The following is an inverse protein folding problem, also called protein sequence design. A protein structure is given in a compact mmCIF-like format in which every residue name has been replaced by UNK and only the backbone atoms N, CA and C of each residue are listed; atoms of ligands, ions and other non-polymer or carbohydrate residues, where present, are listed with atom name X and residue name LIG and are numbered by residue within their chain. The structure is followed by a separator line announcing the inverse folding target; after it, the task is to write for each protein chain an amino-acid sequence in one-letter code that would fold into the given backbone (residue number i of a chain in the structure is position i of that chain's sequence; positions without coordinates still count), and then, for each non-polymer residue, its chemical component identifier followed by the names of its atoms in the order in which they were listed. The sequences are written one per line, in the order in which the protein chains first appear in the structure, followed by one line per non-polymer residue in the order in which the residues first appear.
data_IF_410036826832
#
_entry.id   IF_410036826832
#
_cell.length_a   1.000
_cell.length_b   1.000
_cell.length_c   1.000
_cell.angle_alpha   90.00
_cell.angle_beta   90.00
_cell.angle_gamma   90.00
#
_symmetry.space_group_name_H-M   'P 1'
#
loop_
_entity.id
_entity.type
_entity.pdbx_description
1 polymer ?
#
# COMPACT_ATOMS: atom_id res chain seq x y z
N UNK A 1 5.17 -59.14 -48.78
CA UNK A 1 6.10 -57.78 -48.82
C UNK A 1 4.94 -56.59 -47.81
N UNK A 2 5.96 -56.18 -46.76
CA UNK A 2 5.00 -55.88 -45.59
C UNK A 2 5.81 -54.90 -44.96
N UNK A 3 5.60 -53.63 -45.47
CA UNK A 3 6.46 -52.44 -45.13
C UNK A 3 5.70 -51.72 -43.72
N UNK A 4 7.16 -52.10 -43.00
CA UNK A 4 7.50 -51.32 -41.63
C UNK A 4 7.42 -49.84 -41.85
N UNK A 5 6.04 -48.94 -41.06
CA UNK A 5 6.66 -47.54 -40.97
C UNK A 5 7.08 -47.66 -39.44
N UNK A 6 8.04 -47.03 -39.82
CA UNK A 6 8.79 -46.67 -38.41
C UNK A 6 8.06 -45.16 -37.63
N UNK A 7 7.34 -45.12 -36.91
CA UNK A 7 7.21 -43.65 -36.75
C UNK A 7 8.02 -43.22 -35.53
N UNK A 8 8.93 -42.41 -35.79
CA UNK A 8 9.63 -41.58 -34.75
C UNK A 8 8.72 -40.40 -34.03
N UNK A 9 8.65 -40.60 -33.21
CA UNK A 9 7.96 -39.87 -31.66
C UNK A 9 9.16 -38.90 -31.51
N UNK A 10 9.18 -37.41 -31.98
CA UNK A 10 10.57 -36.21 -31.54
C UNK A 10 9.65 -35.82 -30.47
N UNK A 11 10.10 -36.23 -29.57
CA UNK A 11 9.99 -35.88 -28.17
C UNK A 11 10.30 -33.79 -28.04
N UNK A 12 9.89 -33.24 -28.24
CA UNK A 12 9.90 -31.68 -28.06
C UNK A 12 10.04 -31.33 -26.21
N UNK A 13 11.23 -31.28 -25.62
CA UNK A 13 11.50 -31.45 -24.45
C UNK A 13 11.64 -29.26 -24.17
N UNK A 14 10.14 -28.90 -24.23
CA UNK A 14 10.26 -27.18 -23.75
C UNK A 14 11.14 -27.07 -22.30
N UNK A 15 12.59 -26.39 -22.62
CA UNK A 15 13.42 -25.87 -21.47
C UNK A 15 12.47 -24.88 -20.73
N UNK A 16 11.63 -24.91 -19.64
CA UNK A 16 11.30 -23.44 -19.29
C UNK A 16 12.37 -22.72 -18.78
N UNK A 17 12.61 -22.11 -19.03
CA UNK A 17 13.70 -20.76 -18.60
C UNK A 17 13.28 -20.43 -17.07
N UNK A 18 14.31 -20.50 -16.01
CA UNK A 18 14.27 -20.07 -15.01
C UNK A 18 13.65 -18.54 -15.03
N UNK A 19 12.51 -18.26 -14.53
CA UNK A 19 11.92 -16.71 -14.13
C UNK A 19 12.99 -16.03 -13.64
N UNK A 20 13.78 -15.05 -14.08
CA UNK A 20 14.32 -14.20 -13.36
C UNK A 20 13.53 -13.45 -12.84
N UNK A 21 12.96 -13.08 -11.53
CA UNK A 21 12.19 -12.02 -10.92
C UNK A 21 13.31 -11.00 -11.33
N UNK A 22 12.62 -9.79 -12.18
CA UNK A 22 12.97 -8.43 -12.02
C UNK A 22 13.08 -8.48 -10.85
N UNK A 23 14.63 -7.61 -9.81
CA UNK A 23 13.94 -6.57 -8.78
C UNK A 23 12.55 -6.11 -8.83
N UNK A 24 11.68 -6.13 -8.11
CA UNK A 24 10.69 -5.90 -8.00
C UNK A 24 10.98 -4.37 -7.86
N UNK A 25 10.17 -3.41 -8.73
CA UNK A 25 10.27 -1.57 -8.85
C UNK A 25 10.14 -1.09 -7.62
N UNK A 26 10.57 -0.51 -6.90
CA UNK A 26 10.43 -0.17 -5.58
C UNK A 26 8.53 0.98 -5.29
N UNK A 27 8.16 -0.07 -4.27
CA UNK A 27 6.86 0.13 -4.26
C UNK A 27 6.55 1.70 -3.62
N UNK A 28 5.83 2.44 -4.48
CA UNK A 28 5.22 3.92 -3.54
C UNK A 28 3.55 3.61 -3.33
N UNK A 29 3.18 4.60 -2.89
CA UNK A 29 1.73 4.73 -2.59
C UNK A 29 1.26 5.12 -4.19
N UNK A 30 1.56 5.61 -4.87
CA UNK A 30 1.06 5.65 -6.43
C UNK A 30 0.70 3.92 -7.05
N UNK A 31 1.33 2.99 -6.59
CA UNK A 31 1.67 1.79 -7.31
C UNK A 31 0.10 0.73 -6.34
N UNK A 32 -0.53 1.49 -6.38
CA UNK A 32 -2.14 0.91 -5.06
C UNK A 32 -1.39 -0.07 -4.09
N UNK A 33 -1.09 0.75 -3.01
CA UNK A 33 -0.83 -0.19 -1.82
C UNK A 33 -2.10 -0.67 -0.52
N UNK A 34 -3.38 0.00 -1.19
CA UNK A 34 -4.39 0.09 -0.14
C UNK A 34 -5.58 -0.65 -1.10
N UNK A 35 -6.52 -0.77 -0.50
CA UNK A 35 -8.28 -0.99 -0.90
C UNK A 35 -9.19 0.16 -0.75
N UNK A 36 -9.97 0.18 -1.73
CA UNK A 36 -10.91 1.35 -1.37
C UNK A 36 -11.83 1.09 -0.26
N UNK A 37 -12.14 -0.60 0.20
CA UNK A 37 -12.70 -0.99 1.30
C UNK A 37 -11.79 -0.39 2.33
N UNK A 38 -10.97 -0.39 2.10
CA UNK A 38 -9.77 -0.25 3.76
C UNK A 38 -9.80 1.70 3.79
N UNK A 39 -10.08 1.98 2.77
CA UNK A 39 -9.99 3.22 3.03
C UNK A 39 -11.18 3.90 3.14
N UNK A 40 -12.25 3.52 3.20
CA UNK A 40 -13.75 3.84 3.78
C UNK A 40 -13.77 3.10 5.12
N UNK A 41 -13.22 2.42 5.41
CA UNK A 41 -13.25 2.09 7.21
C UNK A 41 -12.01 2.88 7.55
N UNK A 42 -11.25 3.74 6.82
CA UNK A 42 -10.26 4.55 7.68
C UNK A 42 -11.43 6.20 7.80
N UNK A 43 -11.97 6.56 6.74
CA UNK A 43 -12.54 7.34 6.63
C UNK A 43 -13.27 7.30 7.87
N UNK A 44 -14.68 5.87 8.21
CA UNK A 44 -15.52 6.09 9.49
C UNK A 44 -14.43 5.98 10.87
N UNK A 45 -13.15 4.97 10.67
CA UNK A 45 -12.58 5.62 12.22
C UNK A 45 -12.24 7.39 12.34
N UNK A 46 -11.48 8.05 11.00
CA UNK A 46 -11.21 9.54 10.95
C UNK A 46 -12.59 9.80 11.18
N UNK A 47 -13.58 10.15 10.83
CA UNK A 47 -14.60 10.77 11.31
C UNK A 47 -15.10 10.52 12.89
N UNK A 48 -14.93 9.71 13.04
CA UNK A 48 -15.68 9.18 14.31
C UNK A 48 -14.52 9.68 15.84
N UNK A 49 -12.90 9.79 15.42
CA UNK A 49 -11.82 9.89 16.58
C UNK A 49 -11.42 11.46 15.82
N UNK A 50 -10.96 11.51 14.59
CA UNK A 50 -9.98 11.99 14.53
C UNK A 50 -10.57 13.51 13.98
N UNK A 51 -11.67 13.55 13.57
CA UNK A 51 -12.30 14.96 13.20
C UNK A 51 -12.41 16.32 14.22
N UNK A 52 -12.34 15.42 15.22
CA UNK A 52 -12.69 16.39 16.85
C UNK A 52 -11.48 17.08 16.98
N UNK A 53 -10.66 16.89 16.08
CA UNK A 53 -9.06 17.88 16.22
C UNK A 53 -8.56 17.94 15.03
N UNK A 54 -8.79 17.12 14.09
CA UNK A 54 -8.50 17.34 12.82
C UNK A 54 -9.21 17.76 11.16
N UNK A 55 -8.73 18.50 10.48
CA UNK A 55 -9.55 18.83 9.12
C UNK A 55 -9.00 18.09 8.23
N UNK A 56 -9.61 17.35 6.81
CA UNK A 56 -9.54 16.50 6.10
C UNK A 56 -8.06 17.45 5.40
N UNK A 57 -8.52 19.00 5.17
CA UNK A 57 -7.72 19.86 4.29
C UNK A 57 -6.13 19.54 4.93
N UNK A 58 -6.09 19.41 6.51
CA UNK A 58 -4.83 19.41 6.49
C UNK A 58 -3.99 18.60 6.08
N UNK A 59 -4.52 16.94 5.45
CA UNK A 59 -3.63 16.07 4.86
C UNK A 59 -3.35 15.97 3.88
N UNK A 60 -4.22 17.28 2.98
CA UNK A 60 -4.34 17.12 1.85
C UNK A 60 -3.59 18.52 0.78
N UNK A 61 -3.17 19.24 1.93
CA UNK A 61 -2.27 20.22 1.53
C UNK A 61 -0.94 20.12 1.26
N UNK A 62 -0.67 21.61 0.69
CA UNK A 62 0.91 21.39 0.26
C UNK A 62 2.19 21.12 1.16
N UNK A 63 1.83 21.60 2.27
CA UNK A 63 2.58 21.22 3.73
C UNK A 63 2.68 19.94 3.55
N UNK A 64 1.88 19.11 4.12
CA UNK A 64 1.46 17.94 4.56
C UNK A 64 2.24 17.28 3.26
N UNK A 65 1.99 17.32 1.79
CA UNK A 65 2.67 16.46 0.80
C UNK A 65 4.14 16.48 1.10
N UNK A 66 4.42 17.93 0.51
CA UNK A 66 5.56 18.32 1.06
C UNK A 66 6.87 17.67 2.29
N UNK A 67 6.00 17.53 3.35
CA UNK A 67 7.01 17.08 4.47
C UNK A 67 7.07 15.32 4.39
N UNK A 68 5.74 14.93 3.63
CA UNK A 68 6.02 13.60 3.60
C UNK A 68 6.53 12.69 2.56
N UNK A 69 6.03 13.23 1.47
CA UNK A 69 6.44 13.20 0.08
C UNK A 69 8.20 12.20 -0.13
N UNK A 70 8.28 11.42 -0.68
CA UNK A 70 9.69 10.53 -0.54
C UNK A 70 10.27 9.61 0.65
N UNK A 71 9.36 9.81 1.70
CA UNK A 71 9.56 9.26 3.18
C UNK A 71 8.86 7.79 3.17
N UNK A 72 10.00 6.93 4.00
CA UNK A 72 9.00 5.65 3.93
C UNK A 72 7.39 5.46 4.75
N UNK A 73 6.71 4.94 4.39
CA UNK A 73 5.26 5.04 4.96
C UNK A 73 4.98 4.64 6.40
N UNK A 74 6.03 4.05 6.65
CA UNK A 74 6.31 3.42 8.14
C UNK A 74 6.56 4.84 8.89
N UNK A 75 6.91 5.84 8.79
CA UNK A 75 7.51 6.94 9.31
C UNK A 75 6.12 7.75 9.62
N UNK A 76 5.03 7.85 8.88
CA UNK A 76 3.83 8.51 9.07
C UNK A 76 2.93 7.31 9.93
N UNK A 77 2.88 6.12 9.38
CA UNK A 77 2.15 4.95 10.48
C UNK A 77 2.66 5.35 11.91
N UNK A 78 4.03 4.93 12.18
CA UNK A 78 4.52 5.24 13.36
C UNK A 78 4.18 6.79 14.12
N UNK A 79 4.18 7.40 13.54
CA UNK A 79 3.56 9.01 13.93
C UNK A 79 2.62 8.78 14.69
N UNK A 80 1.19 8.57 13.81
CA UNK A 80 -0.04 8.18 14.05
C UNK A 80 -0.36 7.18 15.15
N UNK A 81 0.47 6.36 14.85
CA UNK A 81 0.09 5.24 15.92
C UNK A 81 0.68 5.32 17.31
N UNK A 82 1.99 5.91 17.36
CA UNK A 82 2.47 6.28 19.04
C UNK A 82 1.92 7.48 19.44
N UNK A 83 1.36 8.68 18.26
CA UNK A 83 0.93 10.17 19.03
C UNK A 83 -0.38 10.13 18.99
N UNK A 84 -1.24 9.75 18.24
CA UNK A 84 -2.49 9.58 18.04
C UNK A 84 -3.58 8.74 18.71
N UNK A 85 -4.77 9.16 18.82
CA UNK A 85 -5.62 10.21 19.14
C UNK A 85 -4.30 11.23 20.25
N UNK A 86 -4.31 12.20 20.15
CA UNK A 86 -3.52 13.14 21.42
C UNK A 86 -3.81 12.91 22.97
N UNK A 87 -4.87 12.84 23.27
CA UNK A 87 -5.44 12.47 24.23
C UNK A 87 -5.62 11.02 24.98
N UNK A 88 -5.32 10.12 23.88
CA UNK A 88 -5.02 8.65 24.04
C UNK A 88 -4.53 8.12 22.87
N UNK A 89 -2.97 8.54 23.23
CA UNK A 89 -1.71 7.79 22.15
C UNK A 89 -2.14 6.38 22.11
N UNK A 90 -2.30 5.36 21.00
CA UNK A 90 -1.66 4.23 20.44
C UNK A 90 -2.97 3.65 21.54
N UNK A 91 -4.13 4.20 21.35
CA UNK A 91 -5.64 3.71 21.82
C UNK A 91 -6.61 2.53 21.10
N UNK A 92 -6.22 2.91 19.59
CA UNK A 92 -6.85 2.24 18.50
C UNK A 92 -5.91 0.64 18.25
N UNK A 93 -6.76 0.06 17.77
CA UNK A 93 -5.50 -1.58 17.32
C UNK A 93 -5.08 -1.14 16.47
N UNK A 94 -4.13 -1.20 15.66
CA UNK A 94 -2.93 -1.68 14.37
C UNK A 94 -3.81 -1.28 13.44
N UNK A 95 -4.74 -2.17 12.93
CA UNK A 95 -5.63 -2.06 11.69
C UNK A 95 -6.54 -0.96 11.31
N UNK A 96 -6.84 -0.49 12.65
CA UNK A 96 -7.64 0.45 12.71
C UNK A 96 -6.52 2.18 12.33
N UNK A 97 -5.49 2.57 12.57
CA UNK A 97 -4.53 3.07 12.18
C UNK A 97 -4.43 2.93 10.65
N UNK A 98 -3.78 1.87 10.13
CA UNK A 98 -3.71 0.83 9.02
C UNK A 98 -4.96 1.65 7.89
N UNK A 99 -6.62 1.82 8.73
CA UNK A 99 -7.67 1.86 8.11
C UNK A 99 -7.17 3.39 7.15
N UNK A 100 -7.15 4.61 9.02
CA UNK A 100 -6.64 6.02 8.71
C UNK A 100 -5.87 6.39 7.88
N UNK A 101 -4.47 5.36 7.43
CA UNK A 101 -3.54 5.73 6.97
C UNK A 101 -3.97 5.66 5.75
N UNK A 102 -4.83 4.37 5.11
CA UNK A 102 -5.29 4.32 3.85
C UNK A 102 -6.36 5.41 3.08
N UNK A 103 -7.08 6.01 3.75
CA UNK A 103 -7.89 7.64 3.90
C UNK A 103 -7.23 8.44 3.85
N UNK A 104 -5.80 8.67 4.59
CA UNK A 104 -4.91 10.19 4.41
C UNK A 104 -4.31 9.63 2.99
N UNK A 105 -3.75 8.17 2.58
CA UNK A 105 -3.56 8.24 1.54
C UNK A 105 -4.63 9.01 -0.26
N UNK A 106 -6.28 7.93 0.34
CA UNK A 106 -7.15 8.45 -0.41
C UNK A 106 -7.49 10.29 -0.44
N UNK A 107 -7.55 10.75 0.32
CA UNK A 107 -7.49 12.44 0.27
C UNK A 107 -6.12 12.75 -0.21
N UNK A 108 -4.83 12.24 -0.78
CA UNK A 108 -4.21 12.71 -1.51
C UNK A 108 -4.39 11.99 -3.20
N UNK A 109 -5.11 11.34 -2.71
CA UNK A 109 -5.38 10.65 -4.75
C UNK A 109 -4.89 9.56 -4.99
N UNK A 110 -3.67 9.16 -4.21
CA UNK A 110 -3.25 7.67 -4.52
C UNK A 110 -4.28 6.86 -4.59
N UNK A 111 -4.10 5.91 -6.00
CA UNK A 111 -4.50 5.12 -6.57
C UNK A 111 -4.82 3.74 -5.64
N UNK A 112 -6.12 3.21 -5.55
CA UNK A 112 -6.21 1.93 -4.74
C UNK A 112 -5.68 0.76 -5.45
N UNK A 113 -5.21 -0.05 -4.80
CA UNK A 113 -4.77 -1.29 -5.18
C UNK A 113 -5.61 -2.62 -4.75
N UNK A 114 -5.25 -3.81 -4.79
CA UNK A 114 -5.78 -5.22 -4.95
C UNK A 114 -5.96 -5.61 -2.85
N UNK A 115 -4.74 -5.43 -2.74
CA UNK A 115 -4.25 -6.01 -1.23
C UNK A 115 -4.50 -4.34 -0.05
N UNK A 116 -4.70 -4.92 0.87
CA UNK A 116 -5.26 -4.02 2.11
C UNK A 116 -3.69 -3.67 2.20
N UNK A 117 -3.28 -2.30 3.07
CA UNK A 117 -2.27 -1.85 3.71
C UNK A 117 -2.04 -3.10 4.54
N UNK A 118 -0.47 -2.93 5.06
CA UNK A 118 -0.60 -3.81 6.26
C UNK A 118 -0.57 -2.96 7.33
N UNK A 119 -0.74 -3.55 8.45
CA UNK A 119 -0.69 -2.76 10.17
C UNK A 119 0.37 -3.15 10.88
N UNK A 120 1.38 -3.03 9.94
CA UNK A 120 2.71 -3.34 10.58
C UNK A 120 3.88 -2.71 10.37
N UNK A 121 4.61 -1.60 11.07
CA UNK A 121 5.19 -0.99 10.89
C UNK A 121 6.33 -1.25 9.79
N UNK A 122 6.95 -2.48 9.69
CA UNK A 122 8.24 -3.45 9.38
C UNK A 122 7.92 -3.48 8.00
N UNK A 123 6.65 -3.84 7.65
CA UNK A 123 6.07 -4.23 6.15
C UNK A 123 5.72 -2.59 5.67
N UNK A 124 5.71 -1.63 6.22
CA UNK A 124 5.28 -0.53 5.35
C UNK A 124 6.61 0.18 5.22
N UNK A 125 8.01 -0.06 5.53
CA UNK A 125 9.44 0.26 5.50
C UNK A 125 9.64 0.83 4.18
N UNK A 126 9.07 -0.51 3.50
CA UNK A 126 10.21 -0.36 1.77
C UNK A 126 8.91 0.04 1.09
N UNK A 127 7.52 0.86 1.77
CA UNK A 127 6.76 1.83 0.88
C UNK A 127 7.33 3.42 0.84
N UNK A 128 7.60 3.63 -0.30
CA UNK A 128 8.06 4.56 -0.47
C UNK A 128 6.44 6.03 -0.67
N UNK A 129 6.46 6.85 0.49
CA UNK A 129 4.95 7.71 -0.13
C UNK A 129 5.42 8.57 -1.61
N UNK A 130 4.89 8.76 -2.38
CA UNK A 130 5.10 8.97 -3.59
C UNK A 130 3.13 9.90 -3.67
N UNK A 131 3.19 11.53 -3.39
CA UNK A 131 1.99 12.52 -4.06
C UNK A 131 2.39 13.29 -5.00
N UNK A 132 1.93 12.43 -6.16
CA UNK A 132 1.75 13.41 -7.25
C UNK A 132 1.58 15.12 -7.38
N UNK A 133 2.54 16.01 -7.78
CA UNK A 133 2.69 17.15 -7.83
C UNK A 133 1.35 17.54 -8.67
N UNK A 134 0.49 18.53 -7.87
CA UNK A 134 -0.65 19.14 -8.88
C UNK A 134 -0.43 20.48 -8.35
#
# INVERSE_FOLDING_TARGET
MRVFVLLVAVLVVRAVAPHVQDPAAPRTTASGVYTDEQAKRGEETYMNICVSCHTATEYKNKKFRTKWDGRPLSELYDLISQKMPDDAPGSLMPKEYAQALAYILRLNEAAPGKSELPSDSAALKDIKIDFKDK
#
